data_IF_704086659689
#
_entry.id   IF_704086659689
#
_cell.length_a   1.000
_cell.length_b   1.000
_cell.length_c   1.000
_cell.angle_alpha   90.00
_cell.angle_beta   90.00
_cell.angle_gamma   90.00
#
_symmetry.space_group_name_H-M   'P 1'
#
loop_
_entity.id
_entity.type
_entity.pdbx_description
1 polymer ?
#
# COMPACT_ATOMS: atom_id res chain seq x y z
N UNK A 1 -28.10 6.63 -12.99
CA UNK A 1 -26.30 6.96 -12.19
C UNK A 1 -26.02 6.54 -13.63
N UNK A 2 -25.50 8.01 -13.93
CA UNK A 2 -24.10 7.59 -15.19
C UNK A 2 -23.16 6.47 -14.48
N UNK A 3 -22.95 5.50 -15.36
CA UNK A 3 -21.81 5.09 -15.31
C UNK A 3 -20.50 5.55 -15.52
N UNK A 4 -19.91 5.70 -13.79
CA UNK A 4 -18.56 6.27 -13.98
C UNK A 4 -17.48 5.25 -15.15
N UNK A 5 -16.74 5.99 -15.68
CA UNK A 5 -15.69 5.23 -16.93
C UNK A 5 -14.73 4.24 -16.18
N UNK A 6 -14.31 3.36 -17.07
CA UNK A 6 -13.22 2.60 -16.33
C UNK A 6 -12.20 3.07 -17.20
N UNK A 7 -11.13 3.46 -17.37
CA UNK A 7 -10.08 3.97 -18.13
C UNK A 7 -8.71 2.83 -17.54
N UNK A 8 -8.19 2.44 -18.29
CA UNK A 8 -6.66 2.19 -18.09
C UNK A 8 -5.48 3.56 -18.35
N UNK A 9 -4.62 2.65 -17.60
CA UNK A 9 -3.45 4.07 -17.24
C UNK A 9 -3.01 4.11 -19.09
N UNK A 10 -2.83 3.50 -20.14
CA UNK A 10 -2.48 3.62 -21.06
C UNK A 10 -3.05 4.75 -21.48
N UNK A 11 -4.27 4.73 -21.57
CA UNK A 11 -5.48 5.64 -21.73
C UNK A 11 -5.18 7.07 -21.52
N UNK A 12 -5.14 7.23 -20.42
CA UNK A 12 -4.60 7.83 -19.88
C UNK A 12 -3.38 9.41 -20.40
N UNK A 13 -2.62 8.67 -21.07
CA UNK A 13 -1.10 9.35 -21.73
C UNK A 13 -1.91 10.80 -22.66
N UNK A 14 -2.56 10.36 -23.56
CA UNK A 14 -3.33 11.53 -24.39
C UNK A 14 -4.11 12.51 -23.71
N UNK A 15 -4.74 12.45 -22.38
CA UNK A 15 -5.35 12.81 -22.04
C UNK A 15 -5.14 13.99 -20.43
N UNK A 16 -3.70 13.80 -20.21
CA UNK A 16 -2.84 14.52 -19.12
C UNK A 16 -1.57 14.62 -19.29
N UNK A 17 -1.55 16.28 -19.19
CA UNK A 17 -0.30 16.57 -19.76
C UNK A 17 0.85 15.35 -18.79
N UNK A 18 2.41 15.56 -19.21
CA UNK A 18 2.96 14.70 -18.40
C UNK A 18 4.32 15.33 -18.35
N UNK A 19 3.58 16.58 -18.11
CA UNK A 19 4.59 17.57 -17.20
C UNK A 19 4.47 18.38 -16.18
N UNK A 20 4.98 18.79 -15.41
CA UNK A 20 4.31 19.81 -14.03
C UNK A 20 3.63 18.94 -13.09
N UNK A 21 2.94 19.70 -12.60
CA UNK A 21 2.14 19.27 -10.68
C UNK A 21 0.69 19.09 -10.83
N UNK A 22 0.25 18.38 -10.45
CA UNK A 22 -1.58 18.77 -10.08
C UNK A 22 -1.96 18.18 -8.29
N UNK A 23 -2.72 18.99 -7.77
CA UNK A 23 -2.43 19.22 -6.25
C UNK A 23 -4.17 19.39 -6.20
N UNK A 24 -4.42 18.27 -5.40
CA UNK A 24 -5.67 17.76 -4.59
C UNK A 24 -5.98 18.08 -3.51
N UNK A 25 -7.09 18.34 -2.68
CA UNK A 25 -7.55 18.17 -1.50
C UNK A 25 -7.99 17.03 -1.04
N UNK A 26 -7.25 16.22 -0.16
CA UNK A 26 -7.79 15.10 0.40
C UNK A 26 -7.71 14.92 2.09
N UNK A 27 -8.41 14.77 2.49
CA UNK A 27 -8.59 14.91 4.47
C UNK A 27 -8.49 16.33 4.80
N UNK A 28 -8.08 17.00 3.98
CA UNK A 28 -8.35 18.45 4.71
C UNK A 28 -6.56 19.06 4.68
N UNK A 29 -5.94 17.95 3.71
CA UNK A 29 -4.16 18.42 3.35
C UNK A 29 -4.14 18.42 1.78
N UNK A 30 -3.66 18.94 1.11
CA UNK A 30 -3.20 19.26 -0.39
C UNK A 30 -2.14 18.25 -0.63
N UNK A 31 -2.26 17.45 -1.47
CA UNK A 31 -1.72 16.29 -2.25
C UNK A 31 -0.67 16.37 -3.45
N UNK A 32 -0.08 16.87 -3.55
CA UNK A 32 0.56 17.04 -5.22
C UNK A 32 1.32 16.09 -5.65
N UNK A 33 1.08 15.60 -6.79
CA UNK A 33 1.44 14.68 -7.81
C UNK A 33 2.38 15.17 -8.89
N UNK A 34 3.28 14.15 -9.25
CA UNK A 34 4.38 14.85 -10.24
C UNK A 34 3.98 14.26 -11.75
N UNK A 35 3.71 14.92 -12.20
CA UNK A 35 2.76 14.41 -13.83
C UNK A 35 3.60 14.17 -14.85
N UNK A 36 5.24 13.97 -14.67
CA UNK A 36 6.18 12.62 -15.31
C UNK A 36 6.26 11.56 -14.40
N UNK A 37 5.86 11.17 -13.65
CA UNK A 37 5.44 9.76 -12.89
C UNK A 37 4.14 9.57 -13.21
N UNK A 38 4.47 8.31 -14.20
CA UNK A 38 2.90 7.76 -14.84
C UNK A 38 2.05 7.55 -13.62
N UNK A 39 2.45 6.61 -12.53
CA UNK A 39 1.49 6.08 -11.47
C UNK A 39 0.85 7.65 -10.68
N UNK A 40 1.61 8.47 -10.39
CA UNK A 40 0.97 9.77 -9.93
C UNK A 40 0.06 10.47 -10.85
N UNK A 41 0.44 10.68 -12.35
CA UNK A 41 -0.42 10.81 -13.56
C UNK A 41 -1.75 10.17 -13.15
N UNK A 42 -1.80 8.98 -13.30
CA UNK A 42 -3.39 8.25 -13.37
C UNK A 42 -3.49 8.01 -11.88
N UNK A 43 -3.29 8.77 -10.71
CA UNK A 43 -4.19 9.52 -9.11
C UNK A 43 -4.27 11.07 -9.61
N UNK A 44 -3.43 11.92 -10.38
CA UNK A 44 -3.88 12.68 -10.46
C UNK A 44 -5.30 12.78 -11.55
N UNK A 45 -5.23 11.56 -12.73
CA UNK A 45 -6.52 11.67 -13.28
C UNK A 45 -7.71 11.39 -12.59
N UNK A 46 -7.51 10.04 -11.51
CA UNK A 46 -8.56 9.52 -10.57
C UNK A 46 -9.14 10.63 -10.31
N UNK A 47 -8.41 11.70 -9.48
CA UNK A 47 -8.94 13.14 -8.47
C UNK A 47 -9.97 13.72 -9.64
N UNK A 48 -9.03 14.49 -10.85
CA UNK A 48 -9.57 14.91 -11.62
C UNK A 48 -10.64 14.88 -12.43
N UNK A 49 -10.71 13.69 -13.00
CA UNK A 49 -11.49 13.39 -14.04
C UNK A 49 -12.63 11.96 -13.66
N UNK A 50 -12.79 11.64 -12.53
CA UNK A 50 -13.23 11.01 -11.29
C UNK A 50 -13.53 9.50 -12.23
N UNK A 51 -12.75 9.43 -12.72
CA UNK A 51 -12.73 7.91 -13.48
C UNK A 51 -11.88 6.45 -12.54
N UNK A 52 -12.77 5.68 -13.04
CA UNK A 52 -12.28 3.87 -12.07
C UNK A 52 -11.15 3.71 -12.49
N UNK A 53 -10.04 3.04 -11.80
CA UNK A 53 -8.69 2.79 -12.06
C UNK A 53 -8.75 1.42 -10.92
N UNK A 54 -9.00 0.32 -11.65
CA UNK A 54 -9.39 -1.26 -11.00
C UNK A 54 -7.81 -1.45 -9.95
N UNK A 55 -6.91 -1.24 -10.29
CA UNK A 55 -5.40 -1.61 -9.79
C UNK A 55 -5.59 -0.18 -8.34
N UNK A 56 -5.70 0.44 -8.29
CA UNK A 56 -5.58 1.21 -7.54
C UNK A 56 -6.81 1.62 -6.50
N UNK A 57 -8.23 1.29 -6.87
CA UNK A 57 -9.25 1.10 -6.19
C UNK A 57 -9.49 0.32 -5.39
N UNK A 58 -8.54 -0.97 -5.52
CA UNK A 58 -8.64 -2.14 -4.82
C UNK A 58 -8.73 -1.94 -3.01
N UNK A 59 -7.56 -0.96 -3.17
CA UNK A 59 -7.21 -0.27 -1.60
C UNK A 59 -8.60 0.47 -1.54
N UNK A 60 -8.61 1.82 -2.15
CA UNK A 60 -9.70 2.81 -1.64
C UNK A 60 -10.95 1.95 -1.09
N UNK A 61 -11.49 0.73 -1.95
CA UNK A 61 -12.68 -0.05 -1.78
C UNK A 61 -12.38 -0.69 -0.32
N UNK A 62 -11.01 -1.68 -0.33
CA UNK A 62 -11.26 -2.32 1.21
C UNK A 62 -11.17 -1.20 2.11
N UNK A 63 -10.52 0.18 2.20
CA UNK A 63 -10.44 0.59 2.67
C UNK A 63 -12.15 1.76 3.60
N UNK A 64 -12.42 1.90 2.34
CA UNK A 64 -13.94 1.92 2.30
C UNK A 64 -14.63 0.94 3.20
N UNK A 65 -15.00 -0.60 2.71
CA UNK A 65 -15.29 -1.47 3.14
C UNK A 65 -14.87 -1.81 5.26
N UNK A 66 -13.69 -1.50 5.40
CA UNK A 66 -13.05 -2.16 6.59
C UNK A 66 -12.49 -1.26 7.79
N UNK A 67 -12.18 0.10 7.11
CA UNK A 67 -11.64 1.27 8.02
C UNK A 67 -12.88 1.76 9.06
N UNK A 68 -12.88 1.38 9.94
CA UNK A 68 -13.78 2.14 11.33
C UNK A 68 -13.51 3.41 11.32
N UNK A 69 -14.70 4.43 12.05
CA UNK A 69 -13.51 4.97 13.00
C UNK A 69 -13.07 4.72 14.15
N UNK A 70 -12.43 5.72 14.15
CA UNK A 70 -11.61 5.54 15.21
C UNK A 70 -10.40 4.43 15.10
N UNK A 71 -10.23 3.97 13.80
CA UNK A 71 -9.21 3.46 13.63
C UNK A 71 -7.84 3.90 13.87
N UNK A 72 -6.72 3.09 14.35
CA UNK A 72 -5.19 3.28 14.32
C UNK A 72 -4.46 2.74 13.05
N UNK A 73 -3.94 3.19 11.97
CA UNK A 73 -3.08 2.45 10.78
C UNK A 73 -1.92 2.67 10.95
N UNK A 74 -1.37 1.51 10.71
CA UNK A 74 -0.03 1.11 10.29
C UNK A 74 -0.10 1.16 8.59
N UNK A 75 0.63 2.09 7.57
CA UNK A 75 0.55 2.35 6.20
C UNK A 75 1.90 2.07 6.03
N UNK A 76 2.61 0.95 5.97
CA UNK A 76 3.86 0.90 5.23
C UNK A 76 3.89 0.91 3.74
N UNK A 77 4.83 1.75 3.27
CA UNK A 77 5.07 1.79 1.88
C UNK A 77 3.77 2.95 1.43
N UNK A 78 3.94 3.75 2.29
CA UNK A 78 2.51 4.84 2.17
C UNK A 78 3.41 5.94 1.09
N UNK A 79 5.00 5.76 0.17
CA UNK A 79 5.03 6.60 -0.98
C UNK A 79 4.55 8.13 -0.43
N UNK A 80 4.43 9.02 -1.42
CA UNK A 80 3.71 10.57 -1.16
C UNK A 80 2.78 10.38 -0.44
N UNK A 81 1.96 9.70 0.20
CA UNK A 81 0.70 9.62 1.26
C UNK A 81 -0.34 9.72 0.56
N UNK A 82 -0.77 9.26 -0.33
CA UNK A 82 -2.19 9.28 -0.61
C UNK A 82 -3.00 8.21 -0.03
N UNK A 83 -2.16 6.98 -0.21
CA UNK A 83 -3.11 5.80 1.05
C UNK A 83 -3.50 6.53 2.13
N UNK A 84 -2.41 7.42 3.21
CA UNK A 84 -2.50 7.62 4.55
C UNK A 84 -3.66 8.32 4.24
N UNK A 85 -3.57 9.12 3.42
CA UNK A 85 -4.61 10.45 3.30
C UNK A 85 -5.67 9.57 3.36
N UNK A 86 -6.33 8.69 2.42
CA UNK A 86 -7.04 7.99 2.22
C UNK A 86 -7.49 7.19 3.56
N UNK A 87 -7.16 6.35 4.68
CA UNK A 87 -7.13 5.91 5.64
C UNK A 87 -8.11 7.16 6.33
N UNK A 88 -7.22 8.55 6.07
CA UNK A 88 -8.14 9.85 7.39
C UNK A 88 -9.48 9.61 6.87
N UNK A 89 -9.28 9.59 5.56
CA UNK A 89 -10.47 10.20 4.82
C UNK A 89 -11.80 9.32 5.15
N UNK A 90 -11.03 7.62 5.48
CA UNK A 90 -12.14 6.79 5.72
C UNK A 90 -12.58 6.44 7.24
N UNK A 91 -12.21 7.71 8.28
CA UNK A 91 -12.32 7.84 9.68
C UNK A 91 -11.09 7.21 10.35
N UNK A 92 -10.14 7.23 10.13
CA UNK A 92 -8.85 6.81 11.13
C UNK A 92 -8.41 8.05 11.52
N UNK A 93 -8.47 8.31 12.87
CA UNK A 93 -7.87 8.63 14.07
C UNK A 93 -6.06 9.61 13.69
N UNK A 94 -5.65 7.88 13.57
CA UNK A 94 -4.42 8.32 13.43
C UNK A 94 -3.55 7.34 12.36
N UNK A 95 -2.77 7.77 11.90
CA UNK A 95 -1.67 6.65 10.73
C UNK A 95 -0.33 7.25 10.84
N UNK A 96 0.01 5.70 11.16
CA UNK A 96 1.85 5.91 11.17
C UNK A 96 2.16 5.78 9.94
N UNK A 97 2.68 6.19 9.00
CA UNK A 97 2.55 5.96 7.62
C UNK A 97 4.54 5.91 7.05
N UNK A 98 5.03 5.05 6.88
CA UNK A 98 6.47 4.79 6.73
C UNK A 98 6.74 4.94 4.73
N UNK A 99 7.31 5.47 4.86
CA UNK A 99 8.29 5.77 3.63
C UNK A 99 9.65 5.84 3.82
N UNK A 100 11.08 4.78 3.36
CA UNK A 100 12.44 4.38 3.20
C UNK A 100 13.18 5.44 2.56
N UNK A 101 12.17 6.16 0.80
CA UNK A 101 13.02 7.01 0.11
C UNK A 101 13.42 8.34 0.26
N UNK A 102 14.56 9.05 0.92
CA UNK A 102 14.76 10.29 1.25
C UNK A 102 13.67 11.23 0.50
N UNK A 103 13.89 11.32 -1.08
CA UNK A 103 13.26 12.29 -1.81
C UNK A 103 11.38 11.76 -1.53
N UNK A 104 11.11 10.71 -1.87
CA UNK A 104 9.61 10.72 -1.87
C UNK A 104 9.49 10.22 -0.21
N UNK A 105 9.99 10.51 0.61
CA UNK A 105 10.07 10.99 2.31
C UNK A 105 9.73 12.15 2.31
N UNK A 106 9.95 13.18 1.97
CA UNK A 106 9.89 14.40 1.54
C UNK A 106 8.94 15.00 1.37
N UNK A 107 8.14 14.30 0.81
CA UNK A 107 6.93 14.50 -0.11
C UNK A 107 5.24 14.49 1.32
N UNK A 108 5.85 13.18 1.66
CA UNK A 108 5.25 12.59 2.35
C UNK A 108 5.21 13.22 3.84
N UNK A 109 6.10 14.15 4.27
CA UNK A 109 6.64 14.27 5.71
C UNK A 109 5.89 15.72 5.34
N UNK A 110 5.65 16.67 4.08
CA UNK A 110 5.04 17.76 4.19
C UNK A 110 3.60 17.72 4.39
N UNK A 111 2.80 16.41 4.40
CA UNK A 111 1.68 16.30 4.87
C UNK A 111 1.61 15.62 6.46
N UNK A 112 2.40 15.89 7.42
CA UNK A 112 2.67 15.66 8.27
C UNK A 112 1.97 16.50 9.32
N UNK A 113 0.91 15.98 10.52
CA UNK A 113 -0.03 16.34 11.31
C UNK A 113 0.63 15.53 12.48
N UNK A 114 -0.85 15.95 13.89
CA UNK A 114 -0.59 15.53 15.16
C UNK A 114 -1.62 13.87 14.71
N UNK A 115 -2.21 13.87 13.30
CA UNK A 115 -3.26 12.89 13.20
C UNK A 115 -2.18 11.84 11.55
N UNK A 116 -0.89 12.58 10.98
CA UNK A 116 -0.24 11.70 10.46
C UNK A 116 0.84 11.77 10.71
N UNK A 117 1.61 10.82 11.33
CA UNK A 117 2.98 10.46 11.49
C UNK A 117 3.56 10.07 10.48
N UNK A 118 5.01 10.51 10.41
CA UNK A 118 5.71 10.11 9.02
C UNK A 118 6.94 9.76 9.94
N UNK A 119 7.28 8.27 9.43
CA UNK A 119 8.47 7.88 9.28
C UNK A 119 9.45 7.81 8.62
N UNK A 120 10.87 7.92 8.36
CA UNK A 120 12.01 7.99 7.42
C UNK A 120 12.39 6.35 7.35
N UNK A 121 11.82 5.46 7.68
CA UNK A 121 12.58 3.97 7.68
C UNK A 121 11.51 2.99 6.89
N UNK A 122 12.43 1.37 6.33
CA UNK A 122 11.62 0.67 5.75
C UNK A 122 10.98 -0.31 6.84
N UNK A 123 10.34 -1.00 7.26
CA UNK A 123 9.69 -2.06 7.64
C UNK A 123 11.02 -3.40 7.57
N UNK A 124 11.82 -4.08 8.51
CA UNK A 124 12.29 -5.10 8.48
C UNK A 124 11.91 -6.29 9.77
N UNK A 125 12.61 -7.21 9.95
CA UNK A 125 13.20 -8.22 10.91
C UNK A 125 14.19 -7.19 12.23
N UNK A 126 14.65 -6.33 11.62
CA UNK A 126 15.51 -5.71 12.66
C UNK A 126 15.34 -4.30 12.41
N UNK A 127 16.42 -3.30 13.82
CA UNK A 127 16.26 -2.44 13.32
C UNK A 127 18.06 -2.05 12.87
N UNK A 128 17.96 -1.13 11.73
CA UNK A 128 19.55 -0.94 11.35
C UNK A 128 19.85 0.25 10.11
N UNK A 129 19.92 -0.30 9.26
CA UNK A 129 20.57 0.04 8.02
C UNK A 129 20.59 -1.16 6.85
N UNK A 130 20.04 -0.62 5.26
CA UNK A 130 20.19 -1.62 4.41
C UNK A 130 20.44 -0.94 3.30
N UNK A 131 20.42 -1.21 2.21
CA UNK A 131 20.65 -0.73 0.91
C UNK A 131 19.23 -1.07 0.48
N UNK A 132 17.82 -0.50 -0.42
CA UNK A 132 17.62 -0.10 -1.25
C UNK A 132 17.75 0.25 -2.57
N UNK A 133 17.39 -0.67 -3.36
CA UNK A 133 17.43 -0.66 -5.17
C UNK A 133 16.03 0.59 -5.21
N UNK A 134 16.26 1.77 -5.59
CA UNK A 134 15.73 2.73 -6.66
C UNK A 134 15.17 2.29 -7.79
N UNK A 135 13.90 2.15 -7.72
CA UNK A 135 13.06 1.78 -9.16
C UNK A 135 13.64 3.65 -9.98
N UNK A 136 13.63 3.58 -11.21
CA UNK A 136 13.93 4.11 -12.54
C UNK A 136 12.36 4.26 -13.16
N UNK A 137 11.75 3.72 -13.46
CA UNK A 137 10.52 3.85 -14.05
C UNK A 137 9.80 4.88 -13.33
N UNK A 138 9.83 4.04 -11.96
CA UNK A 138 8.49 5.39 -11.26
C UNK A 138 8.67 4.98 -9.97
N UNK A 139 8.13 5.91 -8.76
CA UNK A 139 8.42 5.99 -7.34
C UNK A 139 8.13 5.05 -6.72
N UNK A 140 6.95 3.94 -7.20
CA UNK A 140 6.17 2.75 -6.22
C UNK A 140 7.24 0.98 -6.54
N UNK A 141 8.20 0.76 -7.09
CA UNK A 141 8.81 -0.19 -7.53
C UNK A 141 10.16 -0.38 -6.64
N UNK A 142 10.62 0.35 -5.28
CA UNK A 142 11.63 0.47 -4.93
C UNK A 142 12.08 -0.67 -3.95
N UNK A 143 12.65 -1.31 -3.88
CA UNK A 143 12.80 -2.95 -3.23
C UNK A 143 14.50 -2.82 -2.35
N UNK A 144 14.06 -3.29 -1.18
CA UNK A 144 15.36 -4.13 -0.28
C UNK A 144 15.52 -5.53 -0.45
N UNK A 145 15.30 -6.22 -1.94
CA UNK A 145 14.94 -7.52 -2.04
C UNK A 145 15.45 -7.47 -3.67
N UNK A 146 16.66 -8.32 -3.77
CA UNK A 146 17.45 -8.23 -4.62
C UNK A 146 16.79 -8.70 -6.17
N UNK A 147 16.02 -10.16 -5.64
CA UNK A 147 15.07 -10.95 -6.50
C UNK A 147 14.22 -10.56 -7.16
N UNK A 148 13.46 -9.22 -6.75
CA UNK A 148 12.77 -8.39 -7.84
C UNK A 148 13.48 -7.76 -8.69
N UNK A 149 14.71 -7.32 -8.76
CA UNK A 149 15.20 -6.90 -9.94
C UNK A 149 15.26 -7.95 -11.00
N UNK A 150 15.62 -8.97 -10.74
CA UNK A 150 15.36 -10.25 -12.00
C UNK A 150 14.41 -10.45 -12.54
N UNK A 151 13.25 -10.23 -11.52
CA UNK A 151 11.72 -10.36 -12.04
C UNK A 151 11.50 -9.36 -12.73
N UNK A 152 11.32 -7.66 -12.14
CA UNK A 152 11.24 -7.02 -13.08
C UNK A 152 12.57 -6.14 -13.28
N UNK A 153 13.40 -6.53 -14.16
CA UNK A 153 14.25 -5.11 -15.22
C UNK A 153 13.94 -4.30 -15.45
N UNK A 154 12.61 -3.79 -16.26
CA UNK A 154 12.25 -2.81 -16.42
C UNK A 154 11.92 -1.79 -15.51
N UNK A 155 11.95 -2.12 -14.11
CA UNK A 155 11.35 -1.19 -13.25
C UNK A 155 12.75 -0.90 -12.67
N UNK A 156 13.25 -1.29 -12.57
CA UNK A 156 15.34 -1.48 -12.08
C UNK A 156 16.10 -0.28 -12.95
N UNK A 157 15.98 -0.57 -14.35
CA UNK A 157 16.69 -0.03 -14.94
C UNK A 157 17.92 -1.06 -15.19
N UNK A 158 19.06 -1.11 -16.49
CA UNK A 158 20.19 -1.32 -16.50
C UNK A 158 21.48 -0.95 -15.41
N UNK A 159 21.34 0.38 -14.87
CA UNK A 159 22.10 0.97 -13.76
C UNK A 159 21.31 0.96 -12.68
N UNK A 160 21.65 -0.03 -11.85
CA UNK A 160 20.64 0.12 -10.43
C UNK A 160 20.93 0.90 -9.23
N UNK A 161 20.42 1.83 -9.05
CA UNK A 161 20.65 3.25 -8.39
C UNK A 161 20.51 2.60 -7.19
N UNK A 162 21.07 2.54 -6.43
CA UNK A 162 20.77 2.54 -4.37
C UNK A 162 21.03 3.44 -3.78
N UNK A 163 20.02 3.12 -2.43
CA UNK A 163 20.18 4.53 -1.49
C UNK A 163 21.00 3.46 0.20
N UNK A 164 21.50 4.05 1.04
CA UNK A 164 21.36 3.34 2.50
C UNK A 164 20.28 4.28 2.87
N UNK A 165 19.00 3.10 3.55
CA UNK A 165 17.87 3.22 4.46
C UNK A 165 17.70 3.07 5.73
N UNK A 166 17.34 3.75 6.93
CA UNK A 166 17.11 2.82 8.22
C UNK A 166 16.04 1.90 8.05
N UNK A 167 16.48 0.93 8.85
CA UNK A 167 15.12 0.32 9.26
C UNK A 167 14.38 0.14 10.69
N UNK A 168 13.24 -0.41 10.65
CA UNK A 168 12.19 -0.65 11.91
C UNK A 168 11.66 -1.62 12.01
N UNK A 169 11.15 -1.86 13.01
CA UNK A 169 10.03 -3.45 13.04
C UNK A 169 8.53 -2.72 13.75
N UNK A 170 7.67 -3.54 13.39
CA UNK A 170 6.74 -2.94 13.95
C UNK A 170 6.46 -2.99 15.14
N UNK A 171 7.30 -4.09 16.10
CA UNK A 171 7.49 -3.87 18.04
C UNK A 171 7.46 -2.54 18.01
N UNK A 172 8.83 -1.95 17.22
CA UNK A 172 9.16 -0.73 17.76
C UNK A 172 8.37 0.14 17.83
N UNK A 173 7.38 0.74 16.48
CA UNK A 173 6.37 1.18 16.24
C UNK A 173 5.27 1.22 17.04
N UNK A 174 4.72 -0.21 17.57
CA UNK A 174 3.55 -0.41 19.05
C UNK A 174 3.93 0.24 20.28
N UNK A 175 5.54 0.11 20.37
CA UNK A 175 6.15 0.67 21.93
C UNK A 175 6.19 2.42 21.62
N UNK A 176 6.46 2.89 20.65
CA UNK A 176 6.56 4.27 20.24
C UNK A 176 5.07 4.89 19.99
N UNK A 177 4.29 4.80 19.62
CA UNK A 177 3.03 4.71 18.72
C UNK A 177 1.72 4.47 19.23
N UNK A 178 1.58 3.52 20.39
CA UNK A 178 0.77 2.37 20.82
C UNK A 178 0.34 1.56 19.29
N UNK A 179 -0.96 0.84 19.80
CA UNK A 179 -1.17 -0.06 19.08
C UNK A 179 -1.96 0.53 17.89
N UNK A 180 -1.91 -0.12 16.82
CA UNK A 180 -2.64 -0.39 15.41
C UNK A 180 -4.07 -1.16 15.23
N UNK A 181 -4.98 -1.22 14.81
CA UNK A 181 -6.11 -1.75 14.56
C UNK A 181 -5.95 -2.12 13.24
N UNK A 182 -5.40 -1.66 12.01
CA UNK A 182 -5.34 -1.93 11.06
C UNK A 182 -3.64 -1.97 10.23
N UNK A 183 -3.25 -2.84 9.54
CA UNK A 183 -1.77 -2.73 9.04
C UNK A 183 -2.12 -2.81 7.77
N UNK A 184 -1.79 -2.07 6.80
CA UNK A 184 -1.47 -1.77 5.04
C UNK A 184 0.37 -2.18 5.26
N UNK A 185 0.61 -3.41 4.43
CA UNK A 185 1.58 -3.47 4.02
C UNK A 185 2.23 -3.69 2.73
N UNK A 186 2.68 -2.32 2.09
CA UNK A 186 2.95 -2.69 0.71
C UNK A 186 4.05 -2.71 0.20
N UNK A 187 5.20 -3.27 0.76
CA UNK A 187 6.81 -2.29 0.95
C UNK A 187 7.87 -3.95 0.23
N UNK A 188 7.22 -3.98 -1.29
CA UNK A 188 7.70 -4.31 -2.52
C UNK A 188 8.56 -5.62 -1.75
N UNK A 189 8.18 -6.56 -1.39
CA UNK A 189 8.61 -8.13 -1.15
C UNK A 189 9.25 -7.83 0.25
N UNK A 190 9.27 -7.10 1.22
CA UNK A 190 10.12 -6.92 2.63
C UNK A 190 8.53 -7.26 3.92
N UNK A 191 7.47 -7.92 3.53
CA UNK A 191 6.27 -8.04 4.03
C UNK A 191 6.40 -9.38 4.98
N UNK A 192 7.68 -9.96 4.97
CA UNK A 192 7.63 -11.88 5.58
C UNK A 192 8.60 -10.78 6.61
N UNK A 193 9.87 -10.04 6.58
CA UNK A 193 10.60 -9.63 7.24
C UNK A 193 9.90 -8.24 7.98
N UNK A 194 9.15 -7.43 7.55
CA UNK A 194 7.93 -6.66 8.64
C UNK A 194 7.21 -7.79 9.50
N UNK A 195 6.54 -8.97 9.27
CA UNK A 195 6.16 -10.04 9.91
C UNK A 195 6.79 -10.73 11.57
N UNK A 196 8.25 -10.68 10.64
CA UNK A 196 9.31 -11.38 11.91
C UNK A 196 9.79 -10.21 12.95
N UNK A 197 9.49 -9.03 12.34
CA UNK A 197 9.37 -7.52 13.03
C UNK A 197 8.20 -7.11 13.91
N UNK A 198 7.56 -7.60 13.59
CA UNK A 198 6.10 -8.01 14.58
C UNK A 198 5.59 -9.16 15.66
N UNK A 199 6.59 -9.71 15.76
CA UNK A 199 6.38 -11.19 16.75
C UNK A 199 6.11 -10.63 17.49
N UNK A 200 6.16 -10.04 18.54
CA UNK A 200 6.23 -9.36 20.12
C UNK A 200 4.13 -8.95 19.94
N UNK A 201 4.44 -8.24 18.89
CA UNK A 201 2.69 -7.09 18.55
C UNK A 201 1.82 -8.34 18.19
N UNK A 202 2.40 -9.42 17.37
CA UNK A 202 1.17 -10.61 16.64
C UNK A 202 0.96 -11.55 17.96
N UNK A 203 1.56 -11.79 19.10
CA UNK A 203 1.43 -12.53 19.68
C UNK A 203 0.53 -11.57 21.21
N UNK A 204 0.74 -10.62 21.53
CA UNK A 204 -0.07 -9.77 22.71
C UNK A 204 -1.00 -8.94 21.95
N UNK A 205 -1.03 -8.15 21.13
CA UNK A 205 -1.94 -7.17 20.32
C UNK A 205 -1.89 -7.25 19.00
N UNK A 206 -2.26 -8.23 18.06
CA UNK A 206 -2.50 -8.31 16.65
C UNK A 206 -3.69 -7.28 16.50
N UNK A 207 -3.37 -6.75 14.80
CA UNK A 207 -4.46 -6.06 14.33
C UNK A 207 -5.44 -6.69 14.39
N UNK A 208 -6.67 -5.94 13.92
CA UNK A 208 -7.85 -6.72 13.35
C UNK A 208 -7.88 -7.13 12.23
N UNK A 209 -7.09 -6.31 11.16
CA UNK A 209 -7.15 -6.65 9.93
C UNK A 209 -5.81 -6.25 9.18
N UNK A 210 -4.98 -7.00 8.75
CA UNK A 210 -3.95 -6.71 7.79
C UNK A 210 -4.10 -7.05 6.15
N UNK A 211 -4.02 -5.45 5.52
CA UNK A 211 -3.69 -5.82 4.20
C UNK A 211 -2.53 -5.77 3.74
N UNK A 212 -2.47 -7.17 2.57
CA UNK A 212 -0.55 -6.96 1.78
C UNK A 212 -0.78 -7.05 0.71
N UNK A 213 -0.24 -6.36 0.19
CA UNK A 213 0.30 -6.90 -1.59
C UNK A 213 1.16 -8.17 -1.11
N UNK A 214 0.96 -9.23 -2.09
CA UNK A 214 1.58 -10.57 -1.63
C UNK A 214 1.92 -11.12 -3.35
N UNK A 215 3.13 -11.53 -3.46
CA UNK A 215 3.64 -12.36 -4.83
C UNK A 215 3.42 -13.48 -3.97
N UNK A 216 2.68 -14.50 -5.22
CA UNK A 216 2.69 -16.08 -4.97
C UNK A 216 3.55 -16.57 -4.12
N UNK A 217 5.15 -17.13 -4.52
CA UNK A 217 6.05 -16.80 -3.11
C UNK A 217 5.95 -16.97 -2.00
N UNK A 218 5.45 -15.77 -1.15
CA UNK A 218 5.62 -14.87 -0.35
C UNK A 218 3.85 -15.52 0.44
N UNK A 219 3.12 -16.10 -0.23
CA UNK A 219 1.84 -15.94 0.44
C UNK A 219 1.75 -16.97 1.66
N UNK A 220 2.39 -18.02 1.05
CA UNK A 220 1.96 -19.42 2.04
C UNK A 220 3.16 -19.00 3.57
N UNK A 221 4.08 -18.49 3.35
CA UNK A 221 4.80 -17.99 4.65
C UNK A 221 4.40 -17.18 5.00
N UNK A 222 4.01 -16.36 4.38
CA UNK A 222 2.92 -15.04 5.16
C UNK A 222 2.06 -15.29 5.87
N UNK A 223 1.09 -16.19 5.24
CA UNK A 223 0.39 -16.93 5.86
C UNK A 223 0.18 -17.92 7.56
N UNK A 224 1.36 -18.41 7.28
CA UNK A 224 2.01 -19.36 8.39
C UNK A 224 2.60 -18.82 9.76
N UNK A 225 2.87 -17.69 9.44
CA UNK A 225 3.64 -16.25 10.11
C UNK A 225 1.81 -15.74 11.29
N UNK A 226 1.24 -15.48 10.54
CA UNK A 226 -0.30 -14.65 10.61
C UNK A 226 -1.26 -15.62 11.35
N UNK A 227 -1.15 -16.86 11.01
CA UNK A 227 -2.41 -18.13 11.05
C UNK A 227 -2.83 -17.88 12.43
N UNK A 228 -2.40 -17.86 13.31
CA UNK A 228 -2.69 -18.21 14.66
C UNK A 228 -3.51 -17.10 15.60
N UNK A 229 -3.48 -15.93 14.63
CA UNK A 229 -4.07 -14.54 15.04
C UNK A 229 -5.06 -14.06 14.10
N UNK A 230 -4.19 -14.44 12.83
CA UNK A 230 -5.58 -14.16 11.41
C UNK A 230 -5.90 -15.65 10.85
N UNK A 231 -6.62 -16.24 11.34
CA UNK A 231 -7.24 -17.61 10.57
C UNK A 231 -8.07 -17.54 9.46
N UNK A 232 -8.67 -15.73 9.21
CA UNK A 232 -8.94 -15.71 7.99
C UNK A 232 -7.91 -15.35 6.45
N UNK A 233 -8.02 -15.54 5.63
CA UNK A 233 -7.41 -15.38 4.55
C UNK A 233 -8.38 -14.74 3.19
N UNK A 234 -8.22 -13.65 2.44
CA UNK A 234 -8.51 -13.82 1.52
C UNK A 234 -8.32 -12.97 -0.25
N UNK A 235 -8.33 -12.90 -0.86
CA UNK A 235 -7.67 -12.39 -2.02
C UNK A 235 -8.98 -11.34 -2.41
N UNK A 236 -8.27 -10.04 -2.36
CA UNK A 236 -9.26 -8.80 -3.03
C UNK A 236 -9.85 -8.78 -4.65
N UNK A 237 -10.04 -8.60 -5.09
CA UNK A 237 -10.79 -8.22 -6.26
C UNK A 237 -12.29 -7.44 -6.50
N UNK A 238 -12.06 -7.15 -8.23
CA UNK A 238 -12.57 -6.20 -8.34
C UNK A 238 -13.92 -7.12 -9.42
N UNK A 239 -14.58 -6.97 -9.39
CA UNK A 239 -15.72 -7.45 -10.37
C UNK A 239 -15.79 -6.77 -11.71
N UNK A 240 -15.83 -6.96 -12.86
CA UNK A 240 -15.51 -6.00 -14.51
C UNK A 240 -17.13 -6.05 -14.26
N UNK A 241 -17.97 -6.56 -14.37
CA UNK A 241 -19.41 -5.55 -14.40
C UNK A 241 -20.00 -4.70 -13.50
N UNK A 242 -19.99 -5.24 -11.72
CA UNK A 242 -20.39 -4.86 -11.26
C UNK A 242 -19.45 -3.64 -10.47
N UNK A 243 -18.37 -3.82 -10.48
CA UNK A 243 -17.46 -2.85 -10.04
C UNK A 243 -17.14 -2.99 -8.36
N UNK A 244 -17.91 -3.75 -8.34
CA UNK A 244 -17.66 -4.21 -6.68
C UNK A 244 -16.42 -5.01 -6.21
N UNK A 245 -15.94 -4.89 -5.35
CA UNK A 245 -15.15 -5.64 -4.21
C UNK A 245 -15.72 -6.49 -3.65
N UNK A 246 -14.86 -7.38 -4.09
CA UNK A 246 -15.36 -9.18 -3.91
C UNK A 246 -13.86 -9.75 -2.96
N UNK A 247 -14.24 -10.04 -1.78
CA UNK A 247 -13.51 -11.14 -1.19
C UNK A 247 -13.05 -12.35 -1.18
N UNK A 248 -12.30 -12.92 -2.28
CA UNK A 248 -12.13 -14.62 -2.84
C UNK A 248 -11.47 -15.61 -2.05
N UNK A 249 -11.51 -16.59 -2.67
CA UNK A 249 -10.73 -17.57 -1.85
C UNK A 249 -8.94 -17.15 -2.21
N UNK A 250 -8.42 -16.88 -1.70
CA UNK A 250 -7.04 -16.82 -2.05
C UNK A 250 -6.41 -17.74 -2.97
N UNK A 251 -6.51 -18.53 -3.40
CA UNK A 251 -5.69 -19.50 -4.34
C UNK A 251 -6.67 -19.88 -5.23
N UNK A 252 -7.67 -18.71 -5.59
CA UNK A 252 -8.25 -18.80 -6.98
C UNK A 252 -7.62 -18.38 -8.04
N UNK A 253 -6.93 -19.01 -8.95
CA UNK A 253 -6.47 -18.97 -10.06
C UNK A 253 -6.81 -18.52 -11.39
N UNK A 254 -8.18 -18.77 -11.53
CA UNK A 254 -9.25 -17.99 -12.44
C UNK A 254 -9.50 -16.91 -12.12
N UNK A 255 -9.54 -15.54 -13.03
CA UNK A 255 -9.51 -14.21 -12.68
C UNK A 255 -10.43 -13.70 -12.91
N UNK A 256 -11.53 -14.41 -14.28
CA UNK A 256 -12.29 -13.76 -14.54
C UNK A 256 -13.93 -14.22 -13.68
N UNK A 257 -14.72 -13.39 -13.41
CA UNK A 257 -14.90 -12.33 -14.22
C UNK A 257 -13.92 -10.74 -13.32
N UNK A 258 -13.25 -11.01 -12.65
CA UNK A 258 -12.13 -9.81 -12.06
C UNK A 258 -11.09 -9.22 -12.98
N UNK A 259 -11.09 -7.57 -12.67
CA UNK A 259 -10.05 -7.59 -13.16
C UNK A 259 -8.71 -7.57 -12.27
N UNK A 260 -7.65 -8.22 -13.46
CA UNK A 260 -6.16 -8.04 -13.00
C UNK A 260 -5.87 -7.20 -12.63
N UNK A 261 -5.61 -7.30 -11.21
CA UNK A 261 -4.76 -6.09 -10.20
C UNK A 261 -3.46 -6.12 -9.72
N UNK A 262 -2.43 -6.07 -8.80
CA UNK A 262 -1.71 -7.08 -8.42
C UNK A 262 -2.39 -7.33 -6.72
N UNK A 263 -1.81 -8.11 -6.28
CA UNK A 263 -2.51 -9.29 -5.54
C UNK A 263 -2.27 -8.93 -4.15
N UNK A 264 -3.43 -8.58 -3.68
CA UNK A 264 -4.10 -7.75 -2.18
C UNK A 264 -4.67 -9.14 -1.63
N UNK A 265 -4.36 -8.86 -0.66
CA UNK A 265 -4.71 -10.14 0.26
C UNK A 265 -5.34 -9.29 1.51
N UNK A 266 -6.30 -9.88 2.23
CA UNK A 266 -6.77 -9.36 3.44
C UNK A 266 -7.26 -10.95 4.55
N UNK A 267 -5.91 -10.36 5.99
CA UNK A 267 -5.99 -11.51 6.79
C UNK A 267 -6.88 -10.89 7.73
N UNK A 268 -7.71 -11.55 8.58
CA UNK A 268 -8.87 -11.05 9.55
C UNK A 268 -8.61 -11.97 10.83
N UNK A 269 -8.85 -11.48 11.96
CA UNK A 269 -8.85 -12.33 13.06
C UNK A 269 -10.35 -12.76 13.46
N UNK A 270 -11.07 -12.46 12.65
CA UNK A 270 -12.46 -12.89 12.28
C UNK A 270 -13.33 -13.20 10.85
N UNK A 271 -14.25 -14.20 10.92
CA UNK A 271 -14.71 -14.39 9.52
C UNK A 271 -15.20 -13.21 8.58
N UNK A 272 -14.89 -13.04 7.66
CA UNK A 272 -15.62 -11.54 6.62
C UNK A 272 -16.89 -12.26 6.19
N UNK A 273 -18.24 -12.08 6.32
CA UNK A 273 -19.16 -12.24 5.80
C UNK A 273 -19.62 -11.17 4.82
N UNK A 274 -19.82 -11.63 3.50
CA UNK A 274 -20.49 -10.59 2.70
C UNK A 274 -22.00 -9.93 2.81
#
# INVERSE_FOLDING_TARGET
MQSVPTIHVWDLEPIIQSEGHASFPIANREITFELKNSHERMYAAKCLLKVRHPQSDVDSLLFKRFVKQGDRVLDAGANIGYTALTFLLRGAVKVVALEPVPYIFERLNALASNDLITVEKALSAEEGQTEIVLSQSHNQGSSIKPELMEIFPEVYGAELKKALINTTTVDRLVDEHGQFDVWKLDIEGAEIDALRGASNTLLSSPPRLIFAELYADALVTFYQLVSATHPYMYRALIDVKSYQLHLCDPTLQELEPFYQTSPMYVFSQEEIKD
#
